data_IF_439282307697
#
_entry.id   IF_439282307697
#
_cell.length_a   1.000
_cell.length_b   1.000
_cell.length_c   1.000
_cell.angle_alpha   90.00
_cell.angle_beta   90.00
_cell.angle_gamma   90.00
#
_symmetry.space_group_name_H-M   'P 1'
#
loop_
_entity.id
_entity.type
_entity.pdbx_description
1 polymer ?
#
# COMPACT_ATOMS: atom_id res chain seq x y z
N UNK A 1 -2.01 -33.12 35.79
CA UNK A 1 -3.78 -33.29 36.20
C UNK A 1 -4.52 -32.60 36.04
N UNK A 2 -6.07 -32.67 35.05
CA UNK A 2 -6.65 -31.25 35.26
C UNK A 2 -7.91 -31.09 36.26
N UNK A 3 -7.40 -30.58 36.90
CA UNK A 3 -8.20 -29.65 38.11
C UNK A 3 -10.14 -29.33 37.36
N UNK A 4 -10.80 -30.13 38.29
CA UNK A 4 -11.97 -29.91 38.06
C UNK A 4 -12.91 -29.85 39.09
N UNK A 5 -13.89 -28.91 38.96
CA UNK A 5 -14.39 -28.46 39.96
C UNK A 5 -16.44 -29.25 39.70
N UNK A 6 -16.56 -29.79 41.13
CA UNK A 6 -17.93 -30.30 40.57
C UNK A 6 -19.23 -29.44 41.97
N UNK A 7 -20.03 -28.93 41.14
CA UNK A 7 -21.22 -28.26 41.54
C UNK A 7 -22.70 -29.07 41.51
N UNK A 8 -23.23 -29.38 42.51
CA UNK A 8 -24.31 -30.02 42.61
C UNK A 8 -24.46 -30.36 44.55
N UNK A 9 -25.82 -30.02 44.34
CA UNK A 9 -26.63 -30.11 45.23
C UNK A 9 -26.71 -31.64 46.22
N UNK A 10 -26.95 -32.86 45.18
CA UNK A 10 -26.97 -33.82 45.45
C UNK A 10 -25.47 -34.64 46.50
N UNK A 11 -25.19 -34.42 47.39
CA UNK A 11 -23.84 -35.31 48.17
C UNK A 11 -23.76 -36.17 47.40
N UNK A 12 -24.52 -37.56 47.52
CA UNK A 12 -24.30 -38.75 46.61
C UNK A 12 -23.78 -38.55 45.43
N UNK A 13 -24.46 -37.79 44.57
CA UNK A 13 -23.95 -37.86 43.00
C UNK A 13 -22.36 -37.22 43.05
N UNK A 14 -22.51 -35.83 43.62
CA UNK A 14 -21.11 -35.16 43.35
C UNK A 14 -19.85 -36.16 44.03
N UNK A 15 -20.45 -37.07 45.06
CA UNK A 15 -18.87 -38.14 45.55
C UNK A 15 -19.05 -38.84 43.86
N UNK A 16 -20.10 -39.70 43.78
CA UNK A 16 -20.05 -40.25 42.68
C UNK A 16 -19.17 -40.05 41.50
N UNK A 17 -19.70 -38.88 41.20
CA UNK A 17 -18.85 -37.82 40.34
C UNK A 17 -17.52 -37.76 40.54
N UNK A 18 -17.07 -37.72 41.27
CA UNK A 18 -15.72 -37.69 42.25
C UNK A 18 -15.01 -38.31 42.37
N UNK A 19 -15.87 -39.86 42.74
CA UNK A 19 -14.96 -41.19 42.23
C UNK A 19 -14.49 -41.48 40.81
N UNK A 20 -15.37 -41.48 39.99
CA UNK A 20 -15.08 -41.14 38.66
C UNK A 20 -14.29 -40.79 38.30
N UNK A 21 -13.99 -39.35 38.28
CA UNK A 21 -12.97 -38.24 37.96
C UNK A 21 -12.09 -38.92 38.58
N UNK A 22 -11.60 -38.98 39.79
CA UNK A 22 -10.11 -39.21 40.62
C UNK A 22 -9.67 -40.87 39.84
N UNK A 23 -10.57 -41.53 39.94
CA UNK A 23 -10.56 -43.00 38.72
C UNK A 23 -9.77 -43.09 37.38
N UNK A 24 -10.04 -41.39 36.66
CA UNK A 24 -9.69 -41.63 35.67
C UNK A 24 -8.50 -40.21 35.42
N UNK A 25 -7.85 -39.86 36.18
CA UNK A 25 -6.62 -39.12 36.23
C UNK A 25 -7.08 -37.95 36.17
N UNK A 26 -8.22 -37.50 36.62
CA UNK A 26 -8.50 -35.80 37.02
C UNK A 26 -8.35 -35.93 38.10
N UNK A 27 -8.53 -34.05 38.58
CA UNK A 27 -8.08 -34.06 40.26
C UNK A 27 -9.41 -33.73 40.30
N UNK A 28 -10.04 -33.49 41.62
CA UNK A 28 -11.39 -33.01 41.83
C UNK A 28 -10.95 -31.65 42.89
N UNK A 29 -11.20 -30.71 42.18
CA UNK A 29 -10.07 -29.60 43.09
C UNK A 29 -11.70 -29.29 44.07
N UNK A 30 -12.13 -29.60 44.25
CA UNK A 30 -13.38 -29.09 45.15
C UNK A 30 -14.95 -29.86 44.87
N UNK A 31 -15.95 -29.43 45.86
CA UNK A 31 -17.18 -30.08 45.12
C UNK A 31 -17.67 -28.43 46.08
N UNK A 32 -19.37 -28.26 45.24
CA UNK A 32 -19.94 -27.11 45.76
C UNK A 32 -21.46 -27.61 46.35
N UNK A 33 -22.06 -26.92 46.67
CA UNK A 33 -23.48 -27.68 47.00
C UNK A 33 -24.68 -26.11 46.58
N UNK A 34 -23.52 -24.76 46.28
CA UNK A 34 -24.96 -24.23 46.21
C UNK A 34 -24.09 -23.37 44.50
N UNK A 35 -24.99 -23.01 43.75
CA UNK A 35 -24.14 -21.72 42.79
C UNK A 35 -23.81 -20.36 43.20
N UNK A 36 -23.19 -19.81 44.34
CA UNK A 36 -23.08 -19.42 45.18
C UNK A 36 -21.10 -19.64 45.63
N UNK A 37 -21.76 -20.68 46.23
CA UNK A 37 -20.08 -21.53 46.85
C UNK A 37 -19.55 -21.89 45.37
N UNK A 38 -20.03 -22.39 44.29
CA UNK A 38 -19.19 -23.01 43.17
C UNK A 38 -18.47 -21.41 42.20
N UNK A 39 -19.59 -20.60 42.37
CA UNK A 39 -18.84 -18.43 42.28
C UNK A 39 -17.28 -18.71 42.86
N UNK A 40 -17.28 -18.84 44.33
CA UNK A 40 -16.13 -18.58 45.13
C UNK A 40 -15.14 -19.44 44.82
N UNK A 41 -15.43 -20.90 44.64
CA UNK A 41 -14.50 -21.92 44.54
C UNK A 41 -13.68 -21.69 43.21
N UNK A 42 -14.76 -21.38 42.04
CA UNK A 42 -14.06 -21.45 40.77
C UNK A 42 -13.08 -20.13 41.01
N UNK A 43 -13.11 -19.26 41.45
CA UNK A 43 -12.60 -17.79 41.49
C UNK A 43 -11.70 -18.09 42.47
N UNK A 44 -11.15 -18.52 43.38
CA UNK A 44 -10.15 -18.88 44.24
C UNK A 44 -8.85 -20.10 43.60
N UNK A 45 -10.10 -21.31 43.83
CA UNK A 45 -9.30 -22.19 42.58
C UNK A 45 -8.41 -22.59 41.08
N UNK A 46 -9.59 -21.28 40.51
CA UNK A 46 -9.35 -21.47 39.23
C UNK A 46 -9.20 -22.85 38.25
N UNK A 47 -10.01 -23.75 38.31
CA UNK A 47 -9.97 -24.83 37.84
C UNK A 47 -9.89 -25.10 36.29
N UNK A 48 -9.66 -25.92 35.66
CA UNK A 48 -9.81 -25.94 34.30
C UNK A 48 -11.19 -26.70 33.36
N UNK A 49 -11.94 -26.78 34.50
CA UNK A 49 -13.40 -27.17 34.18
C UNK A 49 -14.26 -27.55 35.45
N UNK A 50 -15.70 -26.89 35.10
CA UNK A 50 -16.72 -27.10 35.90
C UNK A 50 -17.51 -28.03 35.29
N UNK A 51 -18.35 -29.16 35.95
CA UNK A 51 -19.12 -29.39 36.23
C UNK A 51 -20.30 -29.04 37.06
N UNK A 52 -21.33 -28.98 36.53
CA UNK A 52 -22.33 -27.41 37.39
C UNK A 52 -23.67 -28.24 37.03
N UNK A 53 -24.37 -28.49 37.86
CA UNK A 53 -26.25 -28.58 38.46
C UNK A 53 -26.34 -27.53 37.96
N UNK A 54 -27.84 -27.79 36.70
CA UNK A 54 -28.68 -26.24 36.55
C UNK A 54 -29.28 -26.24 37.98
N UNK A 55 -29.95 -27.00 38.51
CA UNK A 55 -31.12 -26.60 39.45
C UNK A 55 -30.46 -27.01 40.64
N UNK A 56 -30.16 -26.11 41.20
CA UNK A 56 -29.27 -25.66 42.70
C UNK A 56 -30.19 -25.34 43.34
N UNK A 57 -29.83 -24.98 45.01
CA UNK A 57 -30.80 -23.67 46.08
C UNK A 57 -30.65 -22.67 45.84
N UNK A 58 -30.65 -22.28 46.39
CA UNK A 58 -30.90 -20.64 46.89
C UNK A 58 -31.02 -19.45 45.69
N UNK A 59 -30.18 -18.25 46.13
CA UNK A 59 -30.27 -17.13 44.97
C UNK A 59 -29.65 -17.07 43.75
N UNK A 60 -28.73 -18.15 43.68
CA UNK A 60 -27.87 -18.31 42.50
C UNK A 60 -27.82 -19.44 42.17
N UNK A 61 -28.82 -19.69 40.66
CA UNK A 61 -28.91 -21.12 39.84
C UNK A 61 -27.60 -21.39 39.21
N UNK A 62 -27.72 -22.59 38.48
CA UNK A 62 -26.55 -23.35 38.10
C UNK A 62 -26.05 -22.36 37.06
N UNK A 63 -27.02 -22.14 36.25
CA UNK A 63 -27.01 -21.19 35.09
C UNK A 63 -26.58 -19.40 35.08
N UNK A 64 -26.58 -18.74 36.27
CA UNK A 64 -26.68 -17.68 36.81
C UNK A 64 -25.15 -17.75 37.18
N UNK A 65 -24.68 -19.08 37.85
CA UNK A 65 -23.53 -19.01 38.38
C UNK A 65 -22.42 -19.40 37.44
N UNK A 66 -23.01 -20.03 36.40
CA UNK A 66 -21.68 -20.55 35.39
C UNK A 66 -21.61 -19.01 34.45
N UNK A 67 -22.44 -18.48 34.02
CA UNK A 67 -22.47 -16.93 32.98
C UNK A 67 -21.44 -15.79 34.34
N UNK A 68 -21.19 -15.68 35.60
CA UNK A 68 -20.74 -15.14 36.39
C UNK A 68 -19.15 -15.87 36.34
N UNK A 69 -19.11 -17.26 36.12
CA UNK A 69 -17.84 -18.01 36.37
C UNK A 69 -17.31 -17.48 34.83
N UNK A 70 -18.02 -18.18 33.74
CA UNK A 70 -17.85 -17.80 32.34
C UNK A 70 -17.24 -16.10 32.33
N UNK A 71 -17.83 -15.09 32.72
CA UNK A 71 -17.22 -13.88 32.56
C UNK A 71 -15.80 -13.13 33.02
N UNK A 72 -15.68 -13.68 34.53
CA UNK A 72 -13.97 -13.78 35.24
C UNK A 72 -13.30 -14.67 34.42
N UNK A 73 -13.41 -15.87 34.28
CA UNK A 73 -12.34 -17.11 33.86
C UNK A 73 -12.41 -17.73 32.87
N UNK A 74 -13.40 -17.41 31.77
CA UNK A 74 -13.11 -18.41 30.54
C UNK A 74 -12.89 -19.21 30.80
N UNK A 75 -13.59 -20.38 31.66
CA UNK A 75 -13.01 -21.71 31.74
C UNK A 75 -14.31 -22.59 31.00
N UNK A 76 -14.19 -23.69 30.69
CA UNK A 76 -15.48 -24.77 30.26
C UNK A 76 -16.19 -25.42 31.17
N UNK A 77 -17.74 -24.79 31.27
CA UNK A 77 -18.48 -25.21 31.86
C UNK A 77 -19.54 -26.51 31.40
N UNK A 78 -19.96 -27.89 31.86
CA UNK A 78 -20.47 -28.72 31.45
C UNK A 78 -21.40 -28.63 32.56
N UNK A 79 -22.90 -28.86 31.68
CA UNK A 79 -24.30 -28.82 32.54
C UNK A 79 -24.36 -30.30 33.05
N UNK A 80 -24.92 -29.93 34.08
CA UNK A 80 -25.82 -31.70 34.49
C UNK A 80 -26.93 -31.62 34.50
N UNK A 81 -27.80 -31.90 33.55
CA UNK A 81 -29.71 -31.46 33.88
C UNK A 81 -29.84 -33.10 34.28
N UNK A 82 -30.85 -33.39 35.23
CA UNK A 82 -31.99 -34.23 35.36
C UNK A 82 -33.14 -34.49 34.03
N UNK A 83 -33.62 -33.37 33.18
CA UNK A 83 -34.45 -33.30 32.27
C UNK A 83 -33.87 -32.70 31.13
N UNK A 84 -34.11 -32.92 29.88
CA UNK A 84 -33.92 -32.42 29.02
C UNK A 84 -35.19 -31.15 28.84
N UNK A 85 -35.14 -30.34 29.69
CA UNK A 85 -36.47 -29.02 29.68
C UNK A 85 -35.53 -28.14 28.87
N UNK A 86 -36.39 -28.11 27.37
CA UNK A 86 -35.88 -27.14 26.29
C UNK A 86 -35.70 -25.51 26.96
N UNK A 87 -37.16 -25.15 27.94
CA UNK A 87 -36.58 -24.10 28.29
C UNK A 87 -35.23 -23.69 28.89
N UNK A 88 -34.88 -24.83 30.33
CA UNK A 88 -33.26 -24.48 31.05
C UNK A 88 -32.36 -24.50 29.26
N UNK A 89 -32.55 -25.50 28.72
CA UNK A 89 -31.42 -25.36 27.60
C UNK A 89 -31.74 -23.66 27.13
N UNK A 90 -32.73 -23.90 26.45
CA UNK A 90 -32.69 -21.96 25.51
C UNK A 90 -31.83 -21.07 26.68
N UNK A 91 -32.21 -20.73 28.53
CA UNK A 91 -31.46 -20.01 28.55
C UNK A 91 -30.30 -20.10 29.09
N UNK A 92 -29.87 -21.81 29.00
CA UNK A 92 -28.06 -21.69 28.92
C UNK A 92 -27.20 -21.58 28.00
N UNK A 93 -27.78 -21.54 26.97
CA UNK A 93 -27.23 -21.07 25.43
C UNK A 93 -26.44 -20.16 25.04
N UNK A 94 -26.80 -18.94 25.60
CA UNK A 94 -26.29 -17.36 25.85
C UNK A 94 -25.18 -17.95 26.06
N UNK A 95 -24.90 -18.58 27.24
CA UNK A 95 -23.25 -18.42 28.05
C UNK A 95 -22.62 -19.62 27.03
N UNK A 96 -23.05 -20.11 26.52
CA UNK A 96 -22.26 -20.68 25.21
C UNK A 96 -21.42 -22.53 26.12
N UNK A 97 -22.41 -23.05 26.72
CA UNK A 97 -21.54 -24.55 27.65
C UNK A 97 -20.95 -24.87 26.60
N UNK A 98 -19.88 -26.10 26.83
CA UNK A 98 -19.35 -26.48 25.94
C UNK A 98 -20.29 -28.11 25.64
N UNK A 99 -21.25 -28.51 27.02
CA UNK A 99 -22.09 -30.19 26.89
C UNK A 99 -22.86 -29.91 27.83
N UNK A 100 -24.30 -30.57 27.94
CA UNK A 100 -24.96 -30.62 28.42
C UNK A 100 -25.09 -32.53 28.66
N UNK A 101 -24.91 -33.05 29.93
CA UNK A 101 -24.92 -34.44 30.32
C UNK A 101 -26.11 -34.82 31.24
N UNK A 102 -27.16 -35.53 31.02
CA UNK A 102 -28.11 -36.14 31.12
C UNK A 102 -27.55 -36.72 32.75
N UNK A 103 -28.27 -36.56 34.16
CA UNK A 103 -29.08 -37.67 34.90
C UNK A 103 -29.51 -38.55 34.40
N UNK A 104 -29.56 -40.10 35.07
CA UNK A 104 -28.42 -40.76 35.57
C UNK A 104 -27.05 -40.63 34.77
N UNK A 105 -25.86 -40.27 35.71
CA UNK A 105 -24.78 -39.98 34.71
C UNK A 105 -24.37 -41.30 34.44
N UNK A 106 -24.01 -41.64 33.10
CA UNK A 106 -23.04 -42.35 32.63
C UNK A 106 -21.89 -42.03 32.24
N UNK A 107 -20.98 -43.20 33.20
CA UNK A 107 -19.33 -42.86 32.94
C UNK A 107 -18.47 -42.62 31.64
N UNK A 108 -18.86 -43.06 30.94
CA UNK A 108 -18.49 -43.11 29.37
C UNK A 108 -18.98 -41.78 28.33
N UNK A 109 -20.14 -41.15 29.22
CA UNK A 109 -20.71 -40.15 28.53
C UNK A 109 -20.15 -38.84 29.25
N UNK A 110 -19.75 -38.88 30.64
CA UNK A 110 -19.59 -37.81 31.37
C UNK A 110 -17.50 -37.57 30.79
N UNK A 111 -16.97 -38.67 30.71
CA UNK A 111 -15.88 -38.60 30.62
C UNK A 111 -15.32 -37.83 29.30
N UNK A 112 -16.27 -38.54 28.02
CA UNK A 112 -16.10 -38.25 26.63
C UNK A 112 -16.47 -36.34 26.59
N UNK A 113 -17.59 -36.20 27.23
CA UNK A 113 -18.03 -34.76 27.59
C UNK A 113 -16.51 -34.01 27.98
N UNK A 114 -16.05 -34.63 28.94
CA UNK A 114 -15.17 -33.10 29.95
C UNK A 114 -14.16 -33.72 28.63
N UNK A 115 -13.09 -34.93 27.98
CA UNK A 115 -12.48 -34.58 27.29
C UNK A 115 -12.54 -34.04 25.75
N UNK A 116 -13.73 -33.22 25.28
CA UNK A 116 -14.69 -32.71 24.07
C UNK A 116 -14.17 -31.19 24.70
N UNK A 117 -14.71 -30.87 26.03
CA UNK A 117 -14.78 -30.22 26.88
C UNK A 117 -13.51 -29.01 26.94
N UNK A 118 -12.35 -29.82 27.43
CA UNK A 118 -10.88 -28.98 27.75
C UNK A 118 -10.06 -29.61 26.31
N UNK A 119 -10.03 -30.04 25.37
CA UNK A 119 -9.75 -30.20 24.03
C UNK A 119 -10.25 -28.77 23.30
N UNK A 120 -11.58 -28.56 23.13
CA UNK A 120 -12.14 -27.56 22.45
C UNK A 120 -11.45 -25.97 23.20
N UNK A 121 -11.91 -25.83 24.52
CA UNK A 121 -11.12 -24.69 25.50
C UNK A 121 -9.51 -24.89 24.60
N UNK A 122 -8.96 -24.95 25.00
CA UNK A 122 -7.35 -25.70 24.21
C UNK A 122 -7.34 -24.73 23.13
N UNK A 123 -8.43 -25.70 21.92
CA UNK A 123 -8.00 -24.74 20.72
C UNK A 123 -8.70 -23.71 20.91
N UNK A 124 -9.80 -23.41 21.34
CA UNK A 124 -10.11 -21.58 21.49
C UNK A 124 -8.92 -20.86 21.97
N UNK A 125 -8.31 -21.18 22.88
CA UNK A 125 -7.52 -20.11 23.25
C UNK A 125 -5.89 -20.35 22.69
N UNK A 126 -5.87 -21.23 21.79
CA UNK A 126 -4.86 -21.37 20.71
C UNK A 126 -4.80 -19.96 19.62
N UNK A 127 -6.75 -21.00 19.46
CA UNK A 127 -7.16 -19.86 17.90
C UNK A 127 -7.00 -18.05 18.40
N UNK A 128 -7.41 -17.84 19.80
CA UNK A 128 -7.39 -16.81 19.76
C UNK A 128 -6.12 -15.78 19.92
N UNK A 129 -4.86 -16.42 20.88
CA UNK A 129 -3.76 -16.02 20.80
C UNK A 129 -3.29 -16.26 19.22
N UNK A 130 -3.14 -17.12 18.32
CA UNK A 130 -3.04 -16.56 16.85
C UNK A 130 -3.70 -15.57 16.37
N UNK A 131 -4.79 -15.23 16.24
CA UNK A 131 -5.69 -13.95 16.08
C UNK A 131 -4.76 -12.99 16.29
N UNK A 132 -4.86 -12.66 17.35
CA UNK A 132 -4.40 -11.43 18.20
C UNK A 132 -2.65 -11.81 17.77
N UNK A 133 -2.04 -12.20 17.57
CA UNK A 133 -0.66 -12.00 16.99
C UNK A 133 -0.94 -11.68 15.36
N UNK A 134 -1.77 -12.25 14.52
CA UNK A 134 -1.95 -12.08 13.31
C UNK A 134 -2.54 -10.09 12.91
N UNK A 135 -2.80 -9.97 14.71
CA UNK A 135 -3.65 -8.66 13.91
C UNK A 135 -2.42 -7.54 14.52
N UNK A 136 -1.25 -7.92 15.20
CA UNK A 136 -0.45 -6.91 15.49
C UNK A 136 0.23 -6.77 14.33
N UNK A 137 0.41 -8.42 13.78
CA UNK A 137 1.67 -7.78 12.50
C UNK A 137 0.84 -7.57 11.90
N UNK A 138 -0.65 -7.35 11.35
CA UNK A 138 -1.22 -6.40 10.30
C UNK A 138 -0.80 -5.33 10.02
N UNK A 139 -0.80 -4.53 11.41
CA UNK A 139 -0.86 -3.59 11.82
C UNK A 139 0.52 -2.97 11.81
N UNK A 140 1.83 -3.90 12.32
CA UNK A 140 3.22 -3.72 12.29
C UNK A 140 3.53 -3.61 10.91
N UNK A 141 3.27 -4.08 9.92
CA UNK A 141 3.02 -4.16 8.23
C UNK A 141 2.50 -3.51 7.61
N UNK A 142 1.48 -3.11 7.80
CA UNK A 142 0.64 -1.93 7.60
C UNK A 142 0.88 -0.16 7.67
N UNK A 143 1.67 -0.46 9.14
CA UNK A 143 2.78 1.04 9.25
C UNK A 143 3.66 1.31 8.42
N UNK A 144 4.81 0.18 8.20
CA UNK A 144 5.95 -0.24 7.36
C UNK A 144 5.38 0.42 6.24
N UNK A 145 4.93 -0.26 5.21
CA UNK A 145 3.86 -0.03 4.50
C UNK A 145 3.40 1.40 3.67
N UNK A 146 3.03 1.80 4.56
CA UNK A 146 2.50 3.17 4.45
C UNK A 146 3.69 3.94 4.81
N UNK A 147 4.82 3.90 5.50
CA UNK A 147 6.53 4.51 5.67
C UNK A 147 6.60 4.83 4.34
N UNK A 148 6.60 3.43 3.76
CA UNK A 148 7.20 2.84 2.32
C UNK A 148 7.11 3.48 1.17
N UNK A 149 5.93 3.37 1.30
CA UNK A 149 5.07 4.43 0.03
C UNK A 149 4.92 5.77 -0.01
N UNK A 150 4.90 6.48 1.01
CA UNK A 150 5.09 7.82 1.38
C UNK A 150 7.25 8.42 0.45
N UNK A 151 7.96 7.27 1.15
CA UNK A 151 9.66 7.52 0.51
C UNK A 151 9.22 7.34 -0.57
N UNK A 152 8.87 6.25 -0.88
CA UNK A 152 8.70 6.03 -2.79
C UNK A 152 8.11 7.17 -3.85
N UNK A 153 7.29 7.81 -3.02
CA UNK A 153 6.15 9.14 -3.64
C UNK A 153 7.40 10.47 -3.54
N UNK A 154 7.72 10.56 -2.82
CA UNK A 154 9.00 11.49 -2.35
C UNK A 154 10.13 11.26 -3.25
N UNK A 155 10.74 10.34 -3.77
CA UNK A 155 11.76 9.91 -3.98
C UNK A 155 11.41 10.10 -5.27
N UNK A 156 9.89 9.58 -6.25
CA UNK A 156 9.87 10.00 -7.57
C UNK A 156 9.08 11.15 -7.55
N UNK A 157 8.98 11.98 -7.04
CA UNK A 157 8.87 13.07 -7.21
C UNK A 157 9.90 13.88 -7.58
N UNK A 158 11.01 13.74 -6.67
CA UNK A 158 12.42 14.63 -6.65
C UNK A 158 13.09 14.06 -8.01
N UNK A 159 12.93 12.49 -8.28
CA UNK A 159 13.34 12.21 -9.78
C UNK A 159 12.78 12.60 -11.03
N UNK A 160 11.44 13.27 -10.86
CA UNK A 160 11.02 13.50 -11.73
C UNK A 160 11.26 15.10 -11.92
N UNK A 161 11.57 15.83 -11.10
CA UNK A 161 12.11 17.35 -11.41
C UNK A 161 13.54 17.07 -11.78
N UNK A 162 14.65 16.40 -10.98
CA UNK A 162 15.91 15.96 -11.50
C UNK A 162 16.01 15.36 -13.29
N UNK A 163 14.84 14.63 -13.87
CA UNK A 163 14.90 14.59 -15.08
C UNK A 163 14.84 15.29 -15.79
N UNK A 164 13.68 16.73 -15.25
CA UNK A 164 13.18 17.58 -16.38
C UNK A 164 14.44 18.61 -16.23
N UNK A 165 14.95 18.79 -15.00
CA UNK A 165 16.04 19.95 -15.05
C UNK A 165 17.26 19.34 -16.13
N UNK A 166 17.48 18.18 -15.88
CA UNK A 166 18.56 17.42 -16.88
C UNK A 166 18.75 17.64 -18.28
N UNK A 167 16.81 17.39 -18.71
CA UNK A 167 16.50 17.78 -19.71
C UNK A 167 17.04 19.10 -20.46
N UNK A 168 16.02 20.18 -19.81
CA UNK A 168 16.31 21.93 -19.87
C UNK A 168 18.01 22.09 -19.81
N UNK A 169 18.74 21.50 -19.00
CA UNK A 169 20.26 21.81 -19.03
C UNK A 169 21.20 21.27 -20.42
N UNK A 170 20.28 19.44 -21.00
CA UNK A 170 21.31 19.56 -22.43
C UNK A 170 19.91 20.00 -23.45
N UNK A 171 19.51 21.04 -23.14
CA UNK A 171 18.57 21.54 -24.30
C UNK A 171 19.62 22.84 -24.35
N UNK A 172 19.92 23.80 -23.56
CA UNK A 172 20.69 24.99 -22.91
C UNK A 172 21.87 24.76 -23.63
N UNK A 173 22.86 23.58 -23.43
CA UNK A 173 24.19 23.28 -23.59
C UNK A 173 23.70 22.95 -25.56
N UNK A 174 22.97 22.18 -26.33
CA UNK A 174 23.07 21.87 -27.59
C UNK A 174 22.37 23.23 -28.16
N UNK A 175 21.45 24.68 -27.84
CA UNK A 175 21.67 25.65 -28.03
C UNK A 175 22.73 26.02 -28.11
N UNK A 176 23.77 25.83 -27.44
CA UNK A 176 24.93 27.27 -27.26
C UNK A 176 25.78 26.45 -27.64
N UNK A 177 26.10 25.22 -28.23
CA UNK A 177 26.95 24.51 -29.26
C UNK A 177 26.58 24.90 -30.63
N UNK A 178 25.07 24.68 -30.93
CA UNK A 178 24.96 25.75 -31.88
C UNK A 178 25.38 26.60 -32.27
N UNK A 179 24.52 27.84 -31.57
CA UNK A 179 25.29 29.07 -31.72
C UNK A 179 26.73 29.07 -31.98
N UNK A 180 27.46 28.61 -31.02
CA UNK A 180 29.11 28.86 -30.73
C UNK A 180 29.59 28.52 -32.44
N UNK A 181 29.11 27.20 -32.98
CA UNK A 181 29.65 26.86 -34.38
C UNK A 181 29.25 28.27 -35.40
N UNK A 182 27.71 28.07 -35.24
CA UNK A 182 27.18 29.20 -36.91
C UNK A 182 28.12 30.80 -36.22
N UNK A 183 27.48 31.28 -34.97
CA UNK A 183 27.88 32.83 -34.87
C UNK A 183 29.34 33.13 -35.05
N UNK A 184 30.00 32.25 -34.08
CA UNK A 184 31.21 32.50 -34.01
C UNK A 184 32.24 31.96 -34.66
N UNK A 185 32.21 30.79 -35.32
CA UNK A 185 33.23 30.21 -35.92
C UNK A 185 32.82 30.02 -37.02
N UNK A 186 31.90 29.95 -37.90
CA UNK A 186 31.26 29.35 -39.59
C UNK A 186 31.60 30.90 -40.42
N UNK A 187 31.41 32.29 -39.47
CA UNK A 187 31.46 33.66 -40.80
C UNK A 187 33.32 33.66 -40.71
N UNK A 188 34.12 33.23 -39.66
CA UNK A 188 35.07 33.46 -40.26
C UNK A 188 35.66 32.44 -40.81
N UNK A 189 35.12 31.01 -41.17
CA UNK A 189 35.70 29.78 -42.43
C UNK A 189 34.78 30.50 -43.17
N UNK A 190 34.13 31.40 -43.66
CA UNK A 190 33.31 31.75 -45.13
C UNK A 190 34.32 33.06 -45.27
N UNK A 191 35.03 33.92 -44.62
CA UNK A 191 36.08 34.64 -44.54
C UNK A 191 37.16 34.07 -45.57
N UNK A 192 37.24 33.00 -44.83
CA UNK A 192 38.74 32.50 -45.08
C UNK A 192 38.64 31.86 -46.75
N UNK A 193 37.24 31.00 -46.93
CA UNK A 193 37.13 30.65 -48.00
C UNK A 193 37.09 31.92 -49.28
N UNK A 194 36.76 32.92 -48.49
CA UNK A 194 36.96 34.18 -50.11
C UNK A 194 38.28 34.69 -50.11
N UNK A 195 38.79 34.26 -49.59
CA UNK A 195 40.84 34.68 -49.59
C UNK A 195 41.28 34.08 -50.78
N UNK A 196 42.36 34.55 -51.32
CA UNK A 196 43.09 33.54 -52.40
C UNK A 196 43.55 32.11 -51.33
N UNK A 197 43.00 30.94 -51.50
CA UNK A 197 43.58 29.90 -51.13
C UNK A 197 44.63 29.13 -52.47
N UNK A 198 45.31 28.17 -51.75
CA UNK A 198 46.09 27.28 -52.70
C UNK A 198 45.00 26.30 -52.59
N UNK A 199 45.44 25.46 -53.17
CA UNK A 199 44.46 24.08 -53.35
C UNK A 199 44.44 22.99 -52.01
N UNK A 200 45.53 23.18 -51.47
CA UNK A 200 45.98 22.32 -50.44
C UNK A 200 44.95 23.02 -48.81
N UNK A 201 44.82 24.43 -49.28
CA UNK A 201 44.41 24.93 -48.21
C UNK A 201 42.98 25.10 -48.56
N UNK A 202 42.12 25.24 -49.49
CA UNK A 202 41.22 24.84 -49.84
C UNK A 202 40.78 23.53 -49.34
N UNK A 203 41.18 22.37 -49.84
CA UNK A 203 40.79 21.15 -48.82
C UNK A 203 40.95 21.21 -47.58
N UNK A 204 41.76 21.59 -46.85
CA UNK A 204 41.44 21.65 -45.71
C UNK A 204 40.32 22.58 -45.16
N UNK A 205 39.85 23.87 -45.79
CA UNK A 205 39.11 24.55 -44.87
C UNK A 205 37.77 23.64 -45.72
N UNK A 206 37.34 23.07 -46.28
CA UNK A 206 36.04 22.27 -46.97
C UNK A 206 36.10 21.23 -46.26
N UNK A 207 36.90 20.31 -45.31
CA UNK A 207 37.28 18.82 -44.08
C UNK A 207 36.88 20.15 -43.23
N UNK A 208 37.71 20.82 -42.53
CA UNK A 208 36.94 21.80 -41.34
C UNK A 208 35.43 22.13 -41.43
N UNK A 209 35.03 22.37 -42.79
CA UNK A 209 33.38 22.95 -43.04
C UNK A 209 32.43 22.01 -42.54
N UNK A 210 32.90 20.77 -43.27
CA UNK A 210 32.40 19.49 -43.13
C UNK A 210 32.17 18.66 -41.89
N UNK A 211 33.34 18.82 -40.81
CA UNK A 211 33.63 18.20 -39.62
C UNK A 211 32.77 19.27 -38.39
N UNK A 212 32.60 20.52 -38.87
CA UNK A 212 31.98 21.76 -37.96
C UNK A 212 30.19 21.08 -38.01
N UNK A 213 30.04 21.12 -39.69
CA UNK A 213 28.50 20.66 -39.48
C UNK A 213 27.98 19.37 -39.12
N UNK A 214 28.85 18.47 -39.01
CA UNK A 214 28.64 16.96 -38.72
C UNK A 214 28.45 17.35 -36.78
N UNK A 215 29.38 17.92 -36.27
CA UNK A 215 29.39 18.55 -34.99
C UNK A 215 27.67 19.00 -34.99
N UNK A 216 27.38 19.97 -35.49
CA UNK A 216 26.03 20.56 -35.03
C UNK A 216 24.68 19.72 -35.88
N UNK A 217 25.34 18.84 -36.52
CA UNK A 217 24.25 18.20 -37.09
C UNK A 217 23.17 17.44 -36.23
N UNK A 218 23.96 16.98 -35.59
CA UNK A 218 22.76 15.87 -34.41
C UNK A 218 22.05 16.74 -33.88
N UNK A 219 22.39 18.05 -33.19
CA UNK A 219 21.76 19.05 -32.50
C UNK A 219 20.82 19.22 -33.26
N UNK A 220 20.96 19.54 -34.60
CA UNK A 220 19.83 20.49 -35.27
C UNK A 220 18.77 19.39 -35.65
N UNK A 221 19.03 17.98 -35.71
CA UNK A 221 18.14 17.13 -35.75
C UNK A 221 17.55 17.09 -34.75
N UNK A 222 17.70 16.87 -33.41
CA UNK A 222 17.54 16.82 -32.44
C UNK A 222 16.17 18.00 -31.84
N UNK A 223 16.46 19.35 -32.59
CA UNK A 223 15.66 19.98 -32.33
C UNK A 223 14.64 20.78 -33.49
N UNK A 224 14.94 19.89 -34.84
CA UNK A 224 13.62 19.53 -35.77
C UNK A 224 12.81 18.46 -35.80
N UNK A 225 12.90 17.48 -35.01
CA UNK A 225 12.03 16.92 -34.47
C UNK A 225 11.32 17.52 -33.69
N UNK A 226 11.87 17.98 -32.19
CA UNK A 226 11.08 19.06 -31.12
C UNK A 226 9.89 19.82 -31.84
N UNK A 227 10.12 20.94 -32.66
CA UNK A 227 9.56 21.33 -33.52
C UNK A 227 8.58 21.20 -34.69
N UNK A 228 7.99 19.84 -35.05
CA UNK A 228 7.01 19.19 -35.20
C UNK A 228 7.40 19.55 -37.05
N UNK A 229 8.21 18.77 -37.62
CA UNK A 229 8.35 19.15 -39.18
C UNK A 229 8.56 20.52 -39.65
N UNK A 230 8.76 21.51 -38.85
CA UNK A 230 9.45 22.63 -39.44
C UNK A 230 10.53 21.99 -40.48
N UNK A 231 10.54 23.05 -42.07
CA UNK A 231 11.75 23.09 -42.46
C UNK A 231 12.82 23.69 -41.79
N UNK A 232 13.93 23.74 -42.53
CA UNK A 232 15.18 24.60 -42.03
C UNK A 232 14.87 25.81 -42.12
N UNK A 233 14.26 26.35 -43.37
CA UNK A 233 13.76 28.06 -43.57
C UNK A 233 13.03 28.08 -41.79
N UNK A 234 12.02 27.54 -41.74
CA UNK A 234 10.80 27.84 -41.19
C UNK A 234 11.76 27.52 -39.52
N UNK A 235 12.45 26.85 -39.05
CA UNK A 235 13.28 26.69 -37.52
C UNK A 235 13.84 27.61 -37.86
N UNK A 236 14.56 28.46 -38.60
CA UNK A 236 15.41 29.51 -38.29
C UNK A 236 14.95 30.81 -37.85
N UNK A 237 13.81 30.75 -38.89
CA UNK A 237 12.44 31.82 -38.53
C UNK A 237 12.12 32.20 -36.81
N UNK A 238 11.73 30.91 -36.64
CA UNK A 238 10.95 30.38 -35.62
C UNK A 238 11.88 30.48 -34.08
N UNK A 239 13.28 30.23 -34.52
CA UNK A 239 14.28 30.47 -33.23
C UNK A 239 14.54 32.37 -33.99
N UNK A 240 14.02 33.10 -34.42
CA UNK A 240 14.71 34.23 -34.41
C UNK A 240 13.37 35.24 -33.61
N UNK A 241 12.06 34.16 -34.18
CA UNK A 241 10.53 34.83 -33.43
C UNK A 241 11.08 34.49 -31.42
N UNK A 242 11.38 33.49 -31.79
CA UNK A 242 11.64 32.83 -29.50
C UNK A 242 12.75 34.02 -28.87
N UNK A 243 13.79 34.64 -29.92
CA UNK A 243 14.48 35.43 -29.82
C UNK A 243 13.90 36.81 -29.72
N UNK A 244 12.51 37.25 -29.97
CA UNK A 244 11.73 38.54 -29.77
C UNK A 244 12.12 38.99 -31.44
N UNK A 245 12.78 38.65 -32.33
CA UNK A 245 12.68 39.52 -33.54
C UNK A 245 11.13 40.02 -34.45
N UNK A 246 11.46 40.84 -34.77
CA UNK A 246 10.19 41.17 -35.57
C UNK A 246 10.42 40.89 -37.02
N UNK A 247 9.13 40.60 -38.02
CA UNK A 247 9.07 40.26 -39.08
C UNK A 247 10.10 41.34 -39.79
N UNK A 248 10.10 42.72 -39.85
CA UNK A 248 11.10 43.50 -40.62
C UNK A 248 12.69 43.08 -40.10
N UNK A 249 12.93 42.80 -38.54
CA UNK A 249 14.53 42.32 -38.35
C UNK A 249 14.66 41.10 -39.50
N UNK A 250 13.89 40.48 -38.88
CA UNK A 250 14.01 38.74 -39.94
C UNK A 250 14.31 39.07 -41.34
N UNK A 251 13.22 39.92 -42.16
CA UNK A 251 13.41 40.13 -43.33
C UNK A 251 14.51 40.94 -43.62
N UNK A 252 15.27 41.65 -42.95
CA UNK A 252 16.42 42.34 -43.33
C UNK A 252 17.88 41.40 -42.99
N UNK A 253 17.68 40.52 -41.93
CA UNK A 253 19.10 39.61 -41.49
C UNK A 253 18.89 38.17 -42.46
N UNK A 254 18.12 37.64 -43.01
CA UNK A 254 17.29 36.89 -44.19
C UNK A 254 17.75 37.42 -45.12
N UNK A 255 17.23 39.07 -45.89
CA UNK A 255 17.94 39.39 -46.92
C UNK A 255 16.60 38.93 -47.76
N UNK A 256 15.69 38.07 -47.43
CA UNK A 256 14.13 38.24 -47.71
C UNK A 256 13.05 39.18 -47.87
N UNK A 257 11.88 39.25 -48.53
CA UNK A 257 10.86 40.80 -47.99
C UNK A 257 10.15 40.15 -46.94
N UNK A 258 9.78 41.16 -46.34
CA UNK A 258 8.68 40.88 -45.04
C UNK A 258 7.40 40.32 -45.25
N UNK A 259 7.21 40.14 -46.91
CA UNK A 259 5.82 39.40 -46.72
C UNK A 259 5.96 37.51 -47.34
N UNK A 260 7.46 37.13 -47.52
CA UNK A 260 7.67 36.05 -47.47
C UNK A 260 7.90 35.63 -46.02
N UNK A 261 8.54 36.29 -44.78
CA UNK A 261 8.68 36.21 -43.76
C UNK A 261 7.36 35.85 -43.31
N UNK A 262 6.13 36.13 -43.69
CA UNK A 262 5.26 36.07 -43.13
C UNK A 262 4.62 34.82 -43.22
N UNK A 263 4.70 34.68 -45.07
CA UNK A 263 4.43 33.14 -45.29
C UNK A 263 5.02 31.86 -44.43
N UNK A 264 6.10 32.12 -44.45
CA UNK A 264 7.11 31.41 -43.31
C UNK A 264 6.46 30.93 -41.56
N UNK A 265 5.93 32.55 -40.76
CA UNK A 265 5.59 32.42 -39.58
C UNK A 265 3.65 31.82 -39.79
N UNK A 266 3.11 32.29 -40.94
CA UNK A 266 2.02 31.35 -40.97
C UNK A 266 1.92 30.08 -41.41
N UNK A 267 3.13 29.52 -42.18
CA UNK A 267 3.52 28.10 -42.14
C UNK A 267 3.98 27.20 -40.64
N UNK A 268 4.41 27.88 -40.04
CA UNK A 268 4.67 27.46 -38.66
C UNK A 268 3.96 27.09 -37.52
N UNK A 269 2.86 28.19 -37.90
CA UNK A 269 1.63 28.61 -37.16
C UNK A 269 0.40 27.64 -37.49
N UNK A 270 1.02 26.99 -38.69
CA UNK A 270 -0.19 25.89 -38.92
C UNK A 270 0.64 24.41 -38.65
N UNK A 271 1.85 24.57 -38.38
CA UNK A 271 2.15 23.25 -38.36
C UNK A 271 2.46 23.08 -36.81
N UNK A 272 2.32 24.26 -36.16
CA UNK A 272 2.57 24.16 -34.30
C UNK A 272 0.23 24.24 -34.00
N UNK A 273 -0.33 24.22 -34.66
CA UNK A 273 -1.68 23.80 -34.77
C UNK A 273 -2.13 25.17 -34.21
N UNK A 274 -1.57 25.97 -34.12
CA UNK A 274 -1.88 27.30 -33.89
C UNK A 274 -2.13 28.61 -34.91
N UNK A 275 -2.72 28.19 -35.63
CA UNK A 275 -3.24 29.28 -37.33
C UNK A 275 -4.21 30.13 -36.27
N UNK A 276 -5.38 29.68 -35.95
CA UNK A 276 -6.52 30.29 -35.69
C UNK A 276 -6.91 29.68 -34.62
N UNK A 277 -5.86 30.29 -33.26
CA UNK A 277 -5.82 30.52 -32.04
C UNK A 277 -5.34 31.98 -32.00
N UNK A 278 -5.93 33.01 -31.12
CA UNK A 278 -5.03 34.20 -30.17
C UNK A 278 -4.24 33.93 -29.71
N UNK A 279 -3.51 32.80 -29.95
CA UNK A 279 -1.84 32.59 -29.37
C UNK A 279 -1.04 33.21 -29.96
N UNK A 280 -0.01 33.89 -29.29
CA UNK A 280 1.25 34.77 -29.59
C UNK A 280 2.60 33.30 -29.96
N UNK A 281 2.57 33.63 -31.06
CA UNK A 281 3.62 32.84 -31.87
C UNK A 281 4.88 32.76 -30.67
N UNK A 282 5.94 33.54 -30.90
CA UNK A 282 6.33 33.55 -29.73
C UNK A 282 6.39 33.39 -28.28
N UNK A 283 5.21 33.13 -27.74
CA UNK A 283 4.78 32.78 -26.03
C UNK A 283 4.76 31.04 -26.26
N UNK A 284 4.30 30.93 -27.68
CA UNK A 284 4.05 29.32 -27.95
C UNK A 284 5.39 28.48 -28.00
N UNK A 285 6.34 29.27 -28.74
CA UNK A 285 7.33 28.90 -28.88
C UNK A 285 8.33 28.81 -27.86
N UNK A 286 8.11 29.83 -26.61
CA UNK A 286 9.28 29.43 -25.43
C UNK A 286 8.56 28.42 -24.40
N UNK A 287 6.84 27.92 -24.89
CA UNK A 287 6.54 27.26 -23.97
C UNK A 287 6.84 25.58 -24.68
N UNK A 288 7.67 25.13 -25.32
CA UNK A 288 8.45 24.27 -26.07
C UNK A 288 9.48 23.97 -25.28
N UNK A 289 10.41 25.11 -24.24
CA UNK A 289 10.94 24.95 -23.88
C UNK A 289 11.36 24.14 -22.52
#
# INVERSE_FOLDING_TARGET
>A
MQRIIIADDEVIIASQIGECLTANDYQVAGIASSGAEAVEMALELKPDLMLMDIVMPGKLDGISAAAKINKALNIPVIFLTAYADEEMIQRAKPIGPYAYVLKPLQERQLLAAIEIALHKNVMQQKLKEAHDKLEQRVEERTRELRIKSENLEEMNTALKVLLKKREEDKDELEEQVIYNVKELVMPFLEKIKASRLDNRQKTLVEILESNLNDIVSPFAKALSTRYLNLTPAEMQIANMVKHGKTTKEIAEILFLSTRTIESHRDGIRQKLGIKNKKANLRTHLMSYT
#
